data_IF_584330782026
#
_entry.id   IF_584330782026
#
_cell.length_a   1.000
_cell.length_b   1.000
_cell.length_c   1.000
_cell.angle_alpha   90.00
_cell.angle_beta   90.00
_cell.angle_gamma   90.00
#
_symmetry.space_group_name_H-M   'P 1'
#
loop_
_entity.id
_entity.type
_entity.pdbx_description
1 polymer ?
#
# COMPACT_ATOMS: atom_id res chain seq x y z
N UNK A 1 31.88 4.50 -34.71
CA UNK A 1 30.91 6.08 -33.84
C UNK A 1 29.86 5.60 -35.10
N UNK A 2 30.05 6.38 -36.03
CA UNK A 2 28.83 6.46 -37.03
C UNK A 2 27.57 5.53 -37.56
N UNK A 3 28.23 4.30 -37.52
CA UNK A 3 27.17 3.62 -37.39
C UNK A 3 26.37 2.75 -36.20
N UNK A 4 27.46 3.43 -35.01
CA UNK A 4 26.63 3.04 -33.96
C UNK A 4 25.32 3.90 -33.48
N UNK A 5 25.73 5.60 -34.06
CA UNK A 5 24.66 6.28 -34.44
C UNK A 5 23.36 6.02 -34.81
N UNK A 6 23.65 5.24 -36.03
CA UNK A 6 22.60 5.32 -37.11
C UNK A 6 21.88 3.73 -36.54
N UNK A 7 22.23 3.26 -35.93
CA UNK A 7 21.40 1.77 -35.10
C UNK A 7 20.58 2.31 -34.49
N UNK A 8 21.15 3.22 -33.40
CA UNK A 8 20.92 3.88 -32.41
C UNK A 8 19.62 4.41 -32.78
N UNK A 9 19.64 5.28 -33.76
CA UNK A 9 18.40 5.99 -34.89
C UNK A 9 17.43 5.47 -35.19
N UNK A 10 17.82 4.51 -36.17
CA UNK A 10 16.48 3.20 -36.28
C UNK A 10 15.98 3.01 -35.44
N UNK A 11 16.74 2.29 -33.77
CA UNK A 11 15.83 1.79 -32.88
C UNK A 11 15.02 2.87 -32.51
N UNK A 12 15.25 3.81 -32.45
CA UNK A 12 14.14 5.15 -31.92
C UNK A 12 12.86 5.48 -32.94
N UNK A 13 13.32 5.53 -34.15
CA UNK A 13 12.60 5.31 -34.93
C UNK A 13 11.45 4.10 -34.90
N UNK A 14 11.69 3.23 -34.62
CA UNK A 14 10.78 1.94 -34.50
C UNK A 14 10.56 2.41 -33.80
N UNK A 15 11.11 2.41 -32.13
CA UNK A 15 9.92 2.38 -31.22
C UNK A 15 9.37 3.64 -31.13
N UNK A 16 9.31 4.74 -31.55
CA UNK A 16 8.18 5.90 -32.18
C UNK A 16 6.96 5.28 -32.70
N UNK A 17 7.46 4.52 -33.80
CA UNK A 17 6.27 3.96 -34.65
C UNK A 17 5.62 2.94 -33.97
N UNK A 18 6.50 2.68 -32.77
CA UNK A 18 5.06 1.23 -32.18
C UNK A 18 4.53 1.90 -31.26
N UNK A 19 5.00 3.20 -30.49
CA UNK A 19 3.82 3.78 -30.15
C UNK A 19 3.28 4.69 -30.40
N UNK A 20 2.45 4.74 -31.56
CA UNK A 20 1.50 5.46 -32.45
C UNK A 20 0.34 3.99 -32.11
N UNK A 21 0.29 2.62 -32.21
CA UNK A 21 -0.54 1.99 -31.77
C UNK A 21 -0.77 1.07 -30.98
N UNK A 22 -0.34 1.72 -29.68
CA UNK A 22 -0.31 0.76 -28.63
C UNK A 22 -0.81 1.79 -27.26
N UNK A 23 -1.47 1.48 -26.36
CA UNK A 23 -1.89 2.40 -25.39
C UNK A 23 -0.41 2.54 -24.02
N UNK A 24 0.31 3.22 -24.47
CA UNK A 24 1.46 3.15 -23.46
C UNK A 24 1.24 3.87 -22.39
N UNK A 25 1.88 3.64 -21.15
CA UNK A 25 1.73 4.23 -20.05
C UNK A 25 2.80 5.49 -20.59
N UNK A 26 2.22 6.75 -20.04
CA UNK A 26 2.61 7.96 -19.54
C UNK A 26 4.66 8.38 -19.23
N UNK A 27 4.68 6.94 -17.99
CA UNK A 27 5.98 6.92 -17.50
C UNK A 27 6.70 6.18 -18.53
N UNK A 28 6.44 5.52 -19.46
CA UNK A 28 6.96 4.59 -20.31
C UNK A 28 7.69 5.91 -21.55
N UNK A 29 7.02 6.79 -21.83
CA UNK A 29 7.24 8.24 -23.24
C UNK A 29 7.29 9.19 -22.31
N UNK A 30 7.96 9.47 -20.90
CA UNK A 30 8.62 10.09 -20.21
C UNK A 30 10.07 9.33 -20.38
N UNK A 31 9.89 8.42 -20.31
CA UNK A 31 11.72 7.40 -20.03
C UNK A 31 11.76 7.27 -21.57
N UNK A 32 11.92 7.17 -22.50
CA UNK A 32 11.91 7.27 -23.80
C UNK A 32 11.97 8.75 -24.57
N UNK A 33 11.35 9.81 -23.82
CA UNK A 33 11.92 11.13 -24.13
C UNK A 33 13.28 11.63 -23.67
N UNK A 34 13.78 10.90 -22.21
CA UNK A 34 14.82 11.26 -21.28
C UNK A 34 16.20 10.62 -21.70
N UNK A 35 16.20 8.95 -22.63
CA UNK A 35 16.55 8.40 -23.21
C UNK A 35 17.19 9.50 -24.63
N UNK A 36 16.02 10.00 -25.38
CA UNK A 36 15.98 10.31 -26.65
C UNK A 36 16.79 11.89 -26.41
N UNK A 37 16.59 12.30 -25.07
CA UNK A 37 17.12 13.92 -24.93
C UNK A 37 18.88 13.54 -24.47
N UNK A 38 18.79 12.77 -23.97
CA UNK A 38 20.62 11.98 -23.87
C UNK A 38 20.82 12.10 -25.53
N UNK A 39 20.61 10.87 -26.00
CA UNK A 39 21.17 10.90 -27.58
C UNK A 39 21.04 11.82 -28.22
N UNK A 40 20.32 12.67 -28.47
CA UNK A 40 20.48 14.03 -29.15
C UNK A 40 21.39 15.39 -28.78
N UNK A 41 21.78 15.17 -27.53
CA UNK A 41 23.22 15.50 -26.91
C UNK A 41 24.50 14.92 -27.54
N UNK A 42 24.60 13.47 -27.48
CA UNK A 42 25.32 12.77 -27.94
C UNK A 42 25.99 13.33 -29.37
N UNK A 43 24.55 13.44 -30.28
CA UNK A 43 24.47 13.97 -31.57
C UNK A 43 25.35 15.01 -32.13
N UNK A 44 25.23 16.07 -30.90
CA UNK A 44 25.52 17.48 -31.42
C UNK A 44 26.95 17.03 -30.64
N UNK A 45 27.41 16.33 -29.44
CA UNK A 45 28.47 16.20 -28.92
C UNK A 45 29.75 15.70 -30.19
N UNK A 46 29.39 14.96 -30.47
CA UNK A 46 29.76 13.97 -31.90
C UNK A 46 29.22 14.62 -33.07
N UNK A 47 29.29 16.01 -33.22
CA UNK A 47 29.02 16.40 -34.73
C UNK A 47 30.35 16.36 -35.69
N UNK A 48 31.27 16.34 -35.20
CA UNK A 48 32.32 16.44 -36.08
C UNK A 48 32.39 15.02 -36.79
N UNK A 49 31.94 13.85 -36.38
CA UNK A 49 31.92 12.33 -36.97
C UNK A 49 31.56 12.34 -38.16
N UNK A 50 30.53 12.91 -38.19
CA UNK A 50 29.70 13.52 -39.65
C UNK A 50 30.36 14.10 -41.17
N UNK A 51 31.38 13.57 -42.01
CA UNK A 51 31.76 13.88 -42.98
C UNK A 51 31.09 14.83 -43.64
N UNK A 52 29.59 14.92 -44.11
CA UNK A 52 28.62 15.31 -44.93
C UNK A 52 27.88 16.35 -43.72
N UNK A 53 27.92 17.77 -44.30
CA UNK A 53 26.96 18.87 -43.12
C UNK A 53 25.22 18.88 -43.71
N UNK A 54 25.19 18.10 -44.63
CA UNK A 54 23.23 18.05 -44.82
C UNK A 54 23.27 17.00 -44.19
N UNK A 55 23.81 15.50 -43.86
CA UNK A 55 23.38 14.52 -43.05
C UNK A 55 22.96 15.18 -41.96
N UNK A 56 23.96 15.60 -41.30
CA UNK A 56 23.93 16.04 -39.97
C UNK A 56 22.72 16.87 -39.93
N UNK A 57 22.50 18.15 -41.06
CA UNK A 57 21.43 18.96 -41.16
C UNK A 57 19.98 18.14 -41.05
N UNK A 58 19.89 16.74 -42.05
CA UNK A 58 18.64 15.99 -42.11
C UNK A 58 18.71 15.51 -40.50
N UNK A 59 19.79 14.95 -39.86
CA UNK A 59 19.38 13.84 -38.61
C UNK A 59 19.06 15.19 -37.78
N UNK A 60 19.11 16.30 -37.51
CA UNK A 60 18.56 17.21 -36.72
C UNK A 60 17.50 17.44 -36.81
N UNK A 61 16.76 17.57 -37.85
CA UNK A 61 15.76 18.19 -38.57
C UNK A 61 14.63 17.08 -38.52
N UNK A 62 14.81 15.52 -38.39
CA UNK A 62 14.07 14.65 -37.91
C UNK A 62 14.32 14.09 -36.43
N UNK A 63 15.54 14.93 -35.65
CA UNK A 63 15.65 14.97 -34.11
C UNK A 63 14.07 15.62 -33.78
N UNK A 64 14.20 16.60 -34.35
CA UNK A 64 13.37 17.82 -33.62
C UNK A 64 12.01 17.52 -34.17
N UNK A 65 11.73 16.78 -35.00
CA UNK A 65 10.35 16.38 -35.66
C UNK A 65 9.81 14.91 -34.82
N UNK A 66 10.94 13.84 -34.38
CA UNK A 66 10.99 13.22 -33.18
C UNK A 66 10.25 13.79 -31.75
N UNK A 67 11.05 14.58 -31.93
CA UNK A 67 11.12 14.72 -29.88
C UNK A 67 9.65 15.89 -30.17
N UNK A 68 8.86 16.43 -31.03
CA UNK A 68 7.35 17.25 -31.47
C UNK A 68 6.80 15.81 -31.04
N UNK A 69 6.71 14.67 -31.71
CA UNK A 69 6.16 14.10 -31.67
C UNK A 69 6.10 12.70 -30.55
N UNK A 70 7.28 12.33 -29.74
CA UNK A 70 7.11 11.99 -28.15
C UNK A 70 6.35 13.16 -26.98
N UNK A 71 6.96 14.34 -27.60
CA UNK A 71 5.93 14.93 -26.45
C UNK A 71 4.06 15.32 -26.67
N UNK A 72 3.70 15.06 -27.92
CA UNK A 72 2.41 15.18 -28.18
C UNK A 72 2.10 14.00 -27.86
N UNK A 73 2.63 12.51 -27.88
CA UNK A 73 2.25 11.54 -26.99
C UNK A 73 2.31 11.47 -26.05
N UNK A 74 3.22 12.00 -25.40
CA UNK A 74 3.21 12.52 -24.26
C UNK A 74 1.68 12.97 -23.65
N UNK A 75 1.54 14.52 -23.99
CA UNK A 75 0.54 14.61 -23.44
C UNK A 75 -0.81 14.36 -23.71
N UNK A 76 -0.87 13.65 -24.60
CA UNK A 76 -2.11 12.38 -25.19
C UNK A 76 -2.28 11.45 -24.33
N UNK A 77 -1.24 10.85 -23.71
CA UNK A 77 -1.12 10.43 -22.82
C UNK A 77 -1.19 10.00 -21.64
N UNK A 78 -0.59 11.74 -21.16
CA UNK A 78 -0.95 12.48 -19.82
C UNK A 78 -2.28 12.73 -19.69
N UNK A 79 -3.15 13.32 -20.65
CA UNK A 79 -4.83 13.36 -20.46
C UNK A 79 -5.47 12.35 -20.77
N UNK A 80 -5.14 11.59 -21.65
CA UNK A 80 -5.86 10.37 -21.01
C UNK A 80 -5.76 9.69 -19.93
N UNK A 81 -4.61 9.97 -18.76
CA UNK A 81 -4.65 9.51 -18.05
C UNK A 81 -4.84 10.55 -16.95
N UNK A 82 -5.18 11.91 -17.07
CA UNK A 82 -6.06 12.58 -16.50
C UNK A 82 -7.43 12.32 -16.68
N UNK A 83 -8.05 11.68 -17.34
CA UNK A 83 -9.40 10.69 -17.22
C UNK A 83 -8.99 9.69 -16.33
N UNK A 84 -8.56 9.95 -15.11
CA UNK A 84 -8.56 9.17 -13.61
C UNK A 84 -7.66 8.10 -14.00
N UNK A 85 -6.47 8.39 -13.53
CA UNK A 85 -6.19 7.22 -12.48
C UNK A 85 -6.99 6.60 -11.37
N UNK A 86 -7.67 5.84 -11.45
CA UNK A 86 -8.74 5.40 -10.67
C UNK A 86 -7.88 5.35 -8.91
N UNK A 87 -8.14 6.34 -8.46
CA UNK A 87 -7.24 6.31 -6.46
C UNK A 87 -7.26 4.62 -6.26
N UNK A 88 -5.80 4.43 -6.36
CA UNK A 88 -5.29 3.26 -6.35
C UNK A 88 -5.69 2.58 -4.82
N UNK A 89 -6.43 3.82 -3.81
CA UNK A 89 -6.84 3.60 -2.17
C UNK A 89 -8.39 5.15 -2.74
N UNK A 90 -9.34 3.66 -2.51
CA UNK A 90 -10.89 5.34 -2.43
C UNK A 90 -11.64 4.75 -0.83
N UNK A 91 -11.85 6.17 0.11
CA UNK A 91 -12.49 5.94 0.65
C UNK A 91 -14.39 6.16 0.09
N UNK A 92 -15.16 4.95 0.35
CA UNK A 92 -16.68 4.44 -0.32
C UNK A 92 -17.35 5.06 1.37
N UNK A 93 -18.16 6.21 0.94
CA UNK A 93 -19.32 6.35 1.81
C UNK A 93 -20.54 5.68 1.53
N UNK A 94 -20.95 4.70 2.08
CA UNK A 94 -22.41 4.13 1.80
C UNK A 94 -23.82 4.67 2.18
N UNK A 95 -23.04 5.69 3.07
CA UNK A 95 -24.81 6.57 3.30
C UNK A 95 -24.88 6.28 4.73
N UNK A 96 -24.58 4.96 5.56
CA UNK A 96 -24.98 4.15 6.72
C UNK A 96 -24.30 5.33 8.05
N UNK A 97 -24.80 5.04 9.18
CA UNK A 97 -23.80 4.90 10.36
C UNK A 97 -23.07 4.22 10.05
N UNK A 98 -21.29 4.62 10.43
CA UNK A 98 -20.29 4.07 10.56
C UNK A 98 -19.04 4.48 10.11
N UNK A 99 -17.84 4.08 9.93
CA UNK A 99 -16.71 4.31 9.62
C UNK A 99 -16.85 4.30 8.04
N UNK A 100 -16.08 5.40 7.45
CA UNK A 100 -16.00 4.93 5.82
C UNK A 100 -15.05 3.65 5.55
N UNK A 101 -15.73 3.45 4.43
CA UNK A 101 -15.05 2.08 3.78
C UNK A 101 -13.47 2.14 3.02
N UNK A 102 -12.54 1.71 3.24
CA UNK A 102 -11.27 1.66 2.39
C UNK A 102 -11.69 0.65 1.09
N UNK A 103 -11.73 1.37 0.01
CA UNK A 103 -11.91 0.15 -1.15
C UNK A 103 -10.45 0.43 -2.09
N UNK A 104 -9.87 -1.12 -2.07
CA UNK A 104 -8.43 -0.96 -2.76
C UNK A 104 -8.37 -1.09 -4.41
N UNK A 105 -7.99 -0.10 -5.39
CA UNK A 105 -8.03 -1.05 -6.75
C UNK A 105 -7.83 -2.80 -6.84
N UNK A 106 -8.58 -3.08 -7.51
CA UNK A 106 -8.44 -4.69 -7.48
C UNK A 106 -7.40 -5.37 -8.62
N UNK A 107 -7.81 -4.43 -9.99
CA UNK A 107 -6.37 -4.78 -11.17
C UNK A 107 -5.14 -4.75 -10.75
N UNK A 108 -4.60 -3.58 -10.19
CA UNK A 108 -3.53 -2.71 -9.27
C UNK A 108 -2.86 -4.05 -8.27
N UNK A 109 -4.22 -4.20 -7.39
CA UNK A 109 -3.84 -5.49 -6.07
C UNK A 109 -3.78 -7.12 -6.80
N UNK A 110 -3.86 -7.33 -7.74
CA UNK A 110 -3.83 -8.39 -8.34
C UNK A 110 -2.23 -8.29 -8.85
N UNK A 111 -1.46 -7.56 -10.09
CA UNK A 111 -0.49 -7.15 -10.20
C UNK A 111 0.51 -6.83 -8.95
N UNK A 112 -0.03 -6.55 -8.40
CA UNK A 112 1.03 -6.05 -7.01
C UNK A 112 1.40 -7.36 -5.70
N UNK A 113 -0.07 -8.24 -5.36
CA UNK A 113 0.26 -9.28 -4.58
C UNK A 113 1.45 -10.26 -5.47
N UNK A 114 1.33 -10.61 -6.59
CA UNK A 114 2.38 -11.42 -7.28
C UNK A 114 4.06 -10.63 -7.31
N UNK A 115 3.95 -9.69 -6.84
CA UNK A 115 5.62 -8.82 -7.37
C UNK A 115 5.98 -8.47 -5.76
N UNK A 116 5.39 -7.89 -4.58
CA UNK A 116 5.28 -7.52 -3.52
C UNK A 116 5.03 -8.41 -2.41
N UNK A 117 5.56 -8.33 -1.05
CA UNK A 117 4.94 -8.77 0.07
C UNK A 117 3.71 -7.87 0.42
N UNK A 118 2.62 -8.39 1.21
CA UNK A 118 1.63 -7.52 1.48
C UNK A 118 1.85 -6.03 2.43
N UNK A 119 3.30 -6.38 3.27
CA UNK A 119 3.79 -5.01 4.09
C UNK A 119 4.12 -4.36 3.16
N UNK A 120 4.68 -4.98 2.45
CA UNK A 120 5.25 -3.76 0.74
C UNK A 120 4.41 -2.90 0.22
N UNK A 121 2.70 -3.50 -0.07
CA UNK A 121 1.77 -3.80 -0.42
C UNK A 121 1.13 -2.04 0.25
N UNK A 122 0.90 -2.62 1.66
CA UNK A 122 0.60 -1.60 2.47
C UNK A 122 1.50 -0.41 2.21
N UNK A 123 2.73 -0.56 2.78
CA UNK A 123 3.57 0.68 2.79
C UNK A 123 3.81 1.44 1.32
N UNK A 124 3.31 0.87 0.41
CA UNK A 124 3.27 1.82 -1.06
C UNK A 124 1.92 2.41 -0.76
N UNK A 125 0.63 1.84 -0.18
CA UNK A 125 -0.37 2.25 -0.17
C UNK A 125 -1.17 3.36 0.90
N UNK A 126 0.05 3.49 1.73
CA UNK A 126 -0.20 4.00 2.75
C UNK A 126 -1.58 3.97 3.79
N UNK A 127 -1.73 2.77 3.74
CA UNK A 127 -2.49 1.87 4.35
C UNK A 127 -2.11 0.55 5.18
N UNK A 128 -3.21 0.29 6.23
CA UNK A 128 -2.78 -0.64 7.37
C UNK A 128 -3.05 -2.02 6.46
N UNK A 129 -2.13 -3.73 6.97
CA UNK A 129 -1.67 -4.63 6.76
C UNK A 129 -3.03 -5.28 6.66
N UNK A 130 -4.06 -5.16 7.21
CA UNK A 130 -5.39 -5.86 7.47
C UNK A 130 -6.12 -5.27 6.54
N UNK A 131 -6.14 -4.01 6.14
CA UNK A 131 -6.69 -3.79 4.74
C UNK A 131 -6.20 -4.28 3.42
N UNK A 132 -5.20 -4.62 3.48
CA UNK A 132 -5.00 -5.09 2.13
C UNK A 132 -5.19 -6.60 2.18
N UNK A 133 -4.94 -6.66 3.35
CA UNK A 133 -5.15 -8.87 3.35
C UNK A 133 -6.54 -8.71 3.42
N UNK A 134 -7.55 -8.11 3.71
CA UNK A 134 -9.18 -8.10 3.74
C UNK A 134 -9.10 -7.64 2.00
N UNK A 135 -8.56 -6.55 1.23
CA UNK A 135 -9.04 -6.15 0.16
C UNK A 135 -8.10 -7.42 -1.31
N UNK A 136 -7.41 -8.39 -0.39
CA UNK A 136 -6.82 -9.41 -1.34
C UNK A 136 -7.95 -10.66 -1.11
N UNK A 137 -8.40 -10.97 0.13
CA UNK A 137 -9.43 -11.63 0.11
C UNK A 137 -10.67 -11.34 -0.68
N UNK A 138 -11.33 -10.24 -0.65
CA UNK A 138 -12.17 -9.91 -0.97
C UNK A 138 -12.20 -10.05 -2.58
N UNK A 139 -11.27 -9.95 -3.60
CA UNK A 139 -10.77 -9.92 -4.72
C UNK A 139 -10.63 -11.72 -5.03
N UNK A 140 -10.88 -12.28 -4.23
CA UNK A 140 -10.44 -13.86 -4.46
C UNK A 140 -9.07 -14.38 -4.92
N UNK A 141 -8.56 -13.12 -4.47
CA UNK A 141 -6.61 -13.69 -5.00
C UNK A 141 -6.01 -14.73 -4.32
N UNK A 142 -6.30 -14.58 -2.71
CA UNK A 142 -5.94 -15.39 -2.11
C UNK A 142 -7.19 -16.25 -1.20
N UNK A 143 -7.17 -17.65 -1.09
CA UNK A 143 -7.64 -17.96 -0.33
C UNK A 143 -7.38 -18.08 0.95
N UNK A 144 -8.30 -17.54 1.98
CA UNK A 144 -8.72 -17.08 3.93
C UNK A 144 -8.13 -18.93 3.68
N UNK A 145 -6.63 -18.33 4.85
CA UNK A 145 -5.87 -19.61 5.24
C UNK A 145 -6.80 -20.26 6.65
N UNK A 146 -7.10 -21.61 6.62
CA UNK A 146 -7.59 -22.54 7.51
C UNK A 146 -6.81 -21.82 9.03
N UNK A 147 -7.79 -21.83 9.84
CA UNK A 147 -7.77 -21.75 10.88
C UNK A 147 -6.44 -22.50 11.56
N UNK A 148 -4.88 -22.66 11.83
CA UNK A 148 -4.32 -23.64 12.55
C UNK A 148 -4.40 -24.08 13.96
N UNK A 149 -5.66 -23.61 14.27
CA UNK A 149 -6.26 -23.74 15.63
C UNK A 149 -7.69 -24.27 15.61
N UNK A 150 -7.16 -25.58 14.37
CA UNK A 150 -8.52 -25.79 14.46
C UNK A 150 -9.26 -26.58 14.99
N UNK A 151 -10.27 -26.53 15.47
CA UNK A 151 -11.07 -26.83 17.14
C UNK A 151 -10.71 -28.67 17.19
N UNK A 152 -9.87 -28.77 18.20
CA UNK A 152 -9.38 -30.31 18.46
C UNK A 152 -11.43 -31.38 18.51
N UNK A 153 -11.84 -31.72 17.39
CA UNK A 153 -13.01 -32.92 17.47
C UNK A 153 -13.25 -33.39 18.18
N UNK A 154 -12.99 -33.00 19.50
CA UNK A 154 -13.43 -34.28 20.47
C UNK A 154 -14.39 -33.79 21.56
N UNK A 155 -14.86 -32.94 21.23
CA UNK A 155 -16.27 -31.90 21.75
C UNK A 155 -17.24 -31.18 21.00
N UNK A 156 -18.49 -31.62 20.56
CA UNK A 156 -19.25 -31.09 19.97
C UNK A 156 -19.68 -29.39 20.88
N UNK A 157 -19.06 -28.68 20.06
CA UNK A 157 -19.32 -27.47 20.08
C UNK A 157 -19.86 -26.59 18.70
N UNK A 158 -20.76 -26.01 18.90
CA UNK A 158 -21.89 -25.27 17.60
C UNK A 158 -20.43 -24.33 16.83
N UNK A 159 -20.26 -24.40 15.79
CA UNK A 159 -19.79 -23.41 15.73
C UNK A 159 -20.87 -21.86 15.02
N UNK A 160 -20.17 -20.77 16.56
CA UNK A 160 -20.80 -19.16 16.45
C UNK A 160 -19.93 -18.58 15.15
N UNK A 161 -20.57 -18.18 14.43
CA UNK A 161 -19.51 -17.08 13.85
C UNK A 161 -19.80 -15.55 14.97
N UNK A 162 -18.68 -14.85 15.02
CA UNK A 162 -18.99 -13.34 15.36
C UNK A 162 -19.95 -12.71 15.35
N UNK A 163 -21.40 -13.05 15.84
CA UNK A 163 -22.83 -12.03 15.55
C UNK A 163 -22.18 -10.84 17.02
N UNK A 164 -22.18 -9.84 17.10
CA UNK A 164 -22.09 -9.29 18.10
C UNK A 164 -23.81 -9.25 18.85
N UNK A 165 -23.69 -9.77 19.93
CA UNK A 165 -24.90 -10.59 20.50
C UNK A 165 -24.76 -10.29 21.64
N UNK A 166 -25.88 -9.24 22.12
CA UNK A 166 -26.09 -8.87 24.04
C UNK A 166 -27.32 -9.74 23.51
N UNK A 167 -27.26 -10.49 24.99
CA UNK A 167 -28.41 -11.16 25.05
C UNK A 167 -27.89 -12.48 26.66
N UNK A 168 -28.87 -12.80 27.10
CA UNK A 168 -29.04 -12.76 28.89
C UNK A 168 -27.65 -13.51 29.79
N UNK A 169 -27.24 -12.96 30.65
CA UNK A 169 -26.49 -13.60 31.74
C UNK A 169 -26.27 -14.59 31.82
N UNK A 170 -25.34 -15.50 31.62
CA UNK A 170 -25.13 -16.96 31.08
C UNK A 170 -25.46 -17.38 32.92
N UNK A 171 -26.10 -18.58 32.86
CA UNK A 171 -26.66 -19.15 34.44
C UNK A 171 -25.46 -20.02 35.10
N UNK A 172 -24.51 -19.13 34.84
CA UNK A 172 -22.94 -19.78 35.99
C UNK A 172 -23.38 -19.18 37.28
N UNK A 173 -23.17 -19.64 38.21
CA UNK A 173 -23.23 -19.50 39.56
C UNK A 173 -21.86 -18.39 40.17
N UNK A 174 -22.35 -17.44 40.73
CA UNK A 174 -20.72 -16.92 40.90
C UNK A 174 -19.60 -17.66 41.92
N UNK A 175 -20.51 -18.76 42.27
CA UNK A 175 -19.60 -19.79 43.07
C UNK A 175 -18.48 -20.49 42.08
N UNK A 176 -19.39 -20.75 40.72
CA UNK A 176 -18.85 -21.50 39.88
C UNK A 176 -18.08 -20.79 38.87
N UNK A 177 -18.32 -19.94 38.51
CA UNK A 177 -17.49 -18.45 38.59
C UNK A 177 -15.85 -18.27 39.21
N UNK A 178 -16.19 -18.36 40.40
CA UNK A 178 -15.20 -17.99 41.05
C UNK A 178 -14.14 -19.66 41.30
N UNK A 179 -14.68 -20.48 41.07
CA UNK A 179 -13.76 -21.57 41.17
C UNK A 179 -13.51 -21.91 39.65
N UNK A 180 -13.77 -21.38 38.84
CA UNK A 180 -13.49 -21.10 37.41
C UNK A 180 -11.86 -19.92 37.27
N UNK A 181 -12.46 -18.97 38.00
CA UNK A 181 -11.27 -17.95 37.84
C UNK A 181 -10.10 -18.44 38.95
N UNK A 182 -10.52 -18.88 40.01
CA UNK A 182 -9.39 -19.60 40.74
C UNK A 182 -8.48 -20.90 40.20
N UNK A 183 -8.91 -21.33 39.54
CA UNK A 183 -8.23 -23.06 38.60
C UNK A 183 -7.66 -22.04 37.96
N UNK A 184 -7.74 -21.21 36.59
CA UNK A 184 -7.06 -20.02 35.60
C UNK A 184 -5.87 -19.40 36.61
N UNK A 185 -6.03 -18.51 37.76
CA UNK A 185 -5.01 -18.18 38.32
C UNK A 185 -4.00 -19.46 38.65
N UNK A 186 -4.42 -20.44 39.56
CA UNK A 186 -3.33 -21.09 39.66
C UNK A 186 -2.70 -22.27 38.83
N UNK A 187 -3.16 -22.38 37.56
CA UNK A 187 -2.69 -22.55 36.37
C UNK A 187 -1.81 -22.01 35.58
N UNK A 188 -2.04 -20.69 35.28
CA UNK A 188 -1.84 -19.30 34.66
C UNK A 188 -1.18 -18.65 36.01
N UNK A 189 0.38 -18.50 36.80
CA UNK A 189 0.42 -18.02 37.58
C UNK A 189 0.87 -16.74 36.82
N UNK A 190 0.71 -16.44 36.11
CA UNK A 190 1.51 -15.50 34.99
C UNK A 190 0.67 -14.32 34.07
N UNK A 191 -0.63 -15.09 33.83
CA UNK A 191 -1.23 -14.94 32.92
C UNK A 191 -2.30 -13.83 32.87
N UNK A 192 -2.26 -12.97 33.89
CA UNK A 192 -2.17 -11.60 34.24
C UNK A 192 -1.42 -10.07 34.27
N UNK A 193 -0.14 -10.68 33.76
CA UNK A 193 0.45 -9.15 34.08
C UNK A 193 1.69 -9.34 33.03
N UNK A 194 1.77 -8.36 32.43
CA UNK A 194 2.58 -7.76 31.42
C UNK A 194 3.82 -8.68 31.57
N UNK A 195 4.39 -9.32 30.35
CA UNK A 195 5.70 -9.93 30.32
C UNK A 195 7.00 -9.40 31.37
N UNK A 196 7.03 -8.17 30.97
CA UNK A 196 7.93 -7.57 31.51
C UNK A 196 7.79 -6.73 32.58
N UNK A 197 6.76 -6.67 33.15
CA UNK A 197 6.20 -5.62 34.27
C UNK A 197 6.37 -4.16 34.39
N UNK A 198 6.00 -3.89 32.82
CA UNK A 198 6.12 -2.29 32.85
C UNK A 198 4.76 -1.78 31.80
N UNK A 199 4.00 -1.13 32.34
CA UNK A 199 2.87 -0.63 31.66
C UNK A 199 2.86 0.83 31.69
N UNK A 200 2.61 1.53 30.27
CA UNK A 200 3.08 3.06 29.65
C UNK A 200 2.28 3.70 29.57
N UNK A 201 1.66 3.99 30.69
CA UNK A 201 0.35 5.22 30.44
C UNK A 201 0.34 6.40 29.73
N UNK A 202 -0.37 6.60 28.71
CA UNK A 202 0.00 8.00 27.66
C UNK A 202 -0.90 8.56 27.70
N UNK A 203 -1.22 10.13 27.86
CA UNK A 203 -2.15 10.85 27.73
C UNK A 203 -2.64 11.85 26.58
N UNK A 204 -3.23 11.99 25.28
CA UNK A 204 -3.05 12.84 24.34
C UNK A 204 -4.43 13.35 24.43
N UNK A 205 -3.80 14.86 24.16
CA UNK A 205 -5.14 15.85 23.86
C UNK A 205 -5.65 15.58 22.81
N UNK A 206 -7.10 15.38 22.40
CA UNK A 206 -7.74 15.27 21.46
C UNK A 206 -7.76 17.08 20.40
N UNK A 207 -7.33 17.73 21.28
CA UNK A 207 -7.34 18.93 19.81
C UNK A 207 -6.18 19.47 18.74
N UNK A 208 -5.03 18.90 20.02
CA UNK A 208 -4.13 19.76 19.96
C UNK A 208 -2.45 18.10 19.42
N UNK A 209 -3.60 17.15 19.86
CA UNK A 209 -3.37 16.14 18.93
C UNK A 209 -1.31 15.48 20.48
N UNK A 210 -1.09 16.89 21.17
CA UNK A 210 -0.28 16.81 21.96
C UNK A 210 -0.11 15.44 23.53
N UNK A 211 1.32 15.10 23.33
CA UNK A 211 1.15 14.04 24.88
C UNK A 211 0.68 15.14 25.84
N UNK A 212 -0.20 14.80 26.67
CA UNK A 212 -0.33 15.60 28.08
C UNK A 212 0.42 14.95 29.27
N UNK A 213 0.81 13.64 29.24
CA UNK A 213 1.45 12.60 29.96
C UNK A 213 1.70 11.52 29.72
N UNK A 214 3.21 11.18 30.45
CA UNK A 214 3.55 9.82 29.82
C UNK A 214 4.30 9.39 31.10
N UNK A 215 4.02 8.07 31.45
CA UNK A 215 5.11 7.52 32.37
C UNK A 215 4.67 6.09 32.38
N UNK A 216 5.91 5.25 32.92
CA UNK A 216 6.15 4.07 32.59
C UNK A 216 5.43 3.52 34.63
N UNK A 217 4.97 2.28 34.50
CA UNK A 217 4.56 1.84 35.74
C UNK A 217 4.19 0.44 35.87
N UNK A 218 4.05 -0.43 37.31
CA UNK A 218 4.70 -1.56 36.83
C UNK A 218 3.68 -2.49 36.97
N UNK A 219 2.46 -1.66 36.96
CA UNK A 219 0.60 -1.91 37.15
C UNK A 219 -0.36 -1.06 36.32
N UNK A 220 -1.56 -1.91 36.24
CA UNK A 220 -2.83 -1.66 35.05
C UNK A 220 -3.82 -0.98 36.28
N UNK A 221 -3.54 -0.50 37.08
CA UNK A 221 -4.62 -0.15 37.85
C UNK A 221 -5.47 1.14 37.93
N UNK A 222 -6.79 1.15 37.91
CA UNK A 222 -7.37 2.38 37.67
C UNK A 222 -6.85 3.79 38.20
N UNK A 223 -6.87 3.35 39.88
CA UNK A 223 -6.29 4.38 40.71
C UNK A 223 -5.18 4.80 40.32
N UNK A 224 -4.20 4.20 39.42
CA UNK A 224 -2.85 4.49 39.52
C UNK A 224 -3.44 5.68 37.89
N UNK A 225 -3.99 4.89 37.19
CA UNK A 225 -4.22 5.65 35.81
C UNK A 225 -4.50 7.57 36.29
N UNK A 226 -5.78 7.46 37.23
CA UNK A 226 -6.49 8.60 37.60
C UNK A 226 -5.78 9.09 38.41
N UNK A 227 -4.66 9.21 39.28
CA UNK A 227 -3.51 9.80 40.25
C UNK A 227 -3.20 10.74 38.55
N UNK A 228 -2.24 9.84 37.61
CA UNK A 228 -0.93 10.61 36.32
C UNK A 228 -2.34 11.53 35.96
N UNK A 229 -3.82 11.47 35.80
CA UNK A 229 -4.12 12.52 35.20
C UNK A 229 -4.62 13.29 36.09
N UNK A 230 -4.56 13.39 36.59
CA UNK A 230 -4.22 14.74 37.70
C UNK A 230 -3.27 15.42 37.70
N UNK A 231 -2.48 14.75 37.53
CA UNK A 231 -0.90 15.11 37.48
C UNK A 231 -0.37 16.06 36.29
N UNK A 232 -1.29 15.72 35.50
CA UNK A 232 -1.34 15.90 34.50
C UNK A 232 -1.61 17.14 33.71
#
# INVERSE_FOLDING_TARGET
LLNAFRIHYTRFQTQISELDGTTTDATVIARLGDDFDEFARLVEEYSYVFDNAEELTILRTSLEAMRHDIRLEYQDAADVSHHGIPPLVQVVHSGGRGRPRTVINTEFLGWAYGRRPTSGIARFLGVSRPIVRTAILEAGLAEPQENPFAPYSDFEFVRSRPVSYTGPVSGISDDDLDGLILRLRSHYRRAGLIRWGIVIHGFIDGYSRLITGLRASNNNRAETVLELFLDA
#
